data_IF_910191455740
#
_entry.id   IF_910191455740
#
_cell.length_a   1.000
_cell.length_b   1.000
_cell.length_c   1.000
_cell.angle_alpha   90.00
_cell.angle_beta   90.00
_cell.angle_gamma   90.00
#
_symmetry.space_group_name_H-M   'P 1'
#
loop_
_entity.id
_entity.type
_entity.pdbx_description
1 polymer ?
#
# COMPACT_ATOMS: atom_id res chain seq x y z
N UNK A 1 -11.95 37.67 -7.39
CA UNK A 1 -11.62 36.74 -6.16
C UNK A 1 -12.46 35.28 -5.67
N UNK A 2 -11.39 34.69 -6.47
CA UNK A 2 -12.56 33.50 -6.23
C UNK A 2 -11.50 32.34 -4.82
N UNK A 3 -12.02 32.48 -3.74
CA UNK A 3 -11.81 31.80 -2.21
C UNK A 3 -11.88 30.11 -2.81
N UNK A 4 -11.14 29.33 -2.25
CA UNK A 4 -10.49 27.62 -2.61
C UNK A 4 -11.88 27.07 -1.75
N UNK A 5 -12.57 26.20 -1.84
CA UNK A 5 -13.67 25.65 -1.11
C UNK A 5 -12.27 25.30 0.46
N UNK A 6 -12.92 25.29 1.47
CA UNK A 6 -12.36 25.27 2.59
C UNK A 6 -12.62 23.79 2.98
N UNK A 7 -11.99 22.44 3.29
CA UNK A 7 -11.92 21.46 3.25
C UNK A 7 -12.97 21.06 4.47
N UNK A 8 -13.99 20.05 4.25
CA UNK A 8 -14.94 19.80 5.20
C UNK A 8 -13.60 18.64 6.48
N UNK A 9 -14.38 18.77 7.24
CA UNK A 9 -13.67 17.88 8.51
C UNK A 9 -14.08 16.50 7.95
N UNK A 10 -14.80 16.10 7.39
CA UNK A 10 -15.01 15.04 6.67
C UNK A 10 -13.90 14.67 5.50
N UNK A 11 -13.75 15.44 4.93
CA UNK A 11 -12.47 15.49 3.87
C UNK A 11 -11.24 15.30 4.08
N UNK A 12 -10.68 16.01 5.16
CA UNK A 12 -9.31 15.46 6.30
C UNK A 12 -9.53 14.60 7.16
N UNK A 13 -10.52 14.20 7.88
CA UNK A 13 -10.53 12.62 8.47
C UNK A 13 -10.84 11.33 7.17
N UNK A 14 -10.76 11.37 5.69
CA UNK A 14 -10.31 10.52 5.24
C UNK A 14 -8.91 10.59 4.74
N UNK A 15 -9.03 11.47 4.42
CA UNK A 15 -7.19 11.97 3.82
C UNK A 15 -6.21 10.97 4.94
N UNK A 16 -6.35 11.14 5.99
CA UNK A 16 -6.18 10.36 7.30
C UNK A 16 -6.01 9.28 7.59
N UNK A 17 -7.35 8.44 7.20
CA UNK A 17 -7.90 7.29 7.16
C UNK A 17 -6.95 6.68 5.88
N UNK A 18 -7.36 7.24 4.73
CA UNK A 18 -6.11 6.77 4.06
C UNK A 18 -4.91 7.05 3.92
N UNK A 19 -4.24 8.03 4.30
CA UNK A 19 -2.46 7.54 4.95
C UNK A 19 -2.09 6.89 6.04
N UNK A 20 -2.94 6.33 7.02
CA UNK A 20 -2.71 5.49 7.82
C UNK A 20 -2.95 3.84 7.40
N UNK A 21 -4.27 3.59 6.24
CA UNK A 21 -3.93 2.19 5.93
C UNK A 21 -2.65 2.29 4.92
N UNK A 22 -2.54 3.04 4.53
CA UNK A 22 -1.27 3.32 3.39
C UNK A 22 0.40 3.30 4.05
N UNK A 23 0.20 3.33 5.70
CA UNK A 23 1.62 2.97 6.40
C UNK A 23 0.94 1.61 6.62
N UNK A 24 -0.37 0.87 6.72
CA UNK A 24 -0.48 -0.32 7.04
C UNK A 24 -0.09 -1.12 6.54
N UNK A 25 -0.66 -0.62 4.77
CA UNK A 25 -0.64 -1.61 3.88
C UNK A 25 1.17 -1.97 3.23
N UNK A 26 1.81 -0.68 3.66
CA UNK A 26 3.10 -0.53 3.41
C UNK A 26 4.21 -0.86 4.51
N UNK A 27 4.16 -1.18 5.54
CA UNK A 27 4.37 -1.14 6.78
C UNK A 27 5.83 -2.33 7.39
N UNK A 28 5.27 -3.34 6.44
CA UNK A 28 5.32 -4.70 6.84
C UNK A 28 5.79 -5.03 5.67
N UNK A 29 7.23 -5.96 5.43
CA UNK A 29 7.83 -6.03 4.20
C UNK A 29 6.99 -7.32 3.84
N UNK A 30 6.63 -7.44 2.34
CA UNK A 30 5.99 -8.06 1.62
C UNK A 30 6.10 -9.90 1.91
N UNK A 31 7.49 -10.11 2.21
CA UNK A 31 8.26 -11.50 2.80
C UNK A 31 7.20 -12.05 4.01
N UNK A 32 7.07 -10.98 5.52
CA UNK A 32 6.90 -11.00 6.57
C UNK A 32 5.17 -11.10 6.10
N UNK A 33 4.34 -10.43 5.08
CA UNK A 33 3.22 -10.34 5.07
C UNK A 33 2.90 -11.65 4.44
N UNK A 34 3.31 -12.71 4.14
CA UNK A 34 3.20 -14.10 3.00
C UNK A 34 3.62 -14.91 4.72
N UNK A 35 4.63 -15.02 5.86
CA UNK A 35 4.72 -15.70 6.67
C UNK A 35 6.11 -16.47 6.55
N UNK A 36 6.96 -15.56 5.67
CA UNK A 36 8.42 -15.65 5.48
C UNK A 36 9.23 -14.77 5.78
N UNK A 37 10.62 -15.19 6.08
CA UNK A 37 11.89 -14.45 6.73
C UNK A 37 12.00 -12.95 5.67
N UNK A 38 12.41 -12.12 5.83
CA UNK A 38 12.79 -10.61 5.58
C UNK A 38 13.44 -10.79 4.18
N UNK A 39 14.62 -12.21 4.54
CA UNK A 39 15.81 -12.19 3.44
C UNK A 39 15.56 -13.40 2.35
N UNK A 40 14.17 -14.01 2.48
CA UNK A 40 13.40 -14.84 1.75
C UNK A 40 14.03 -14.45 -0.16
N UNK A 41 14.48 -14.71 -0.75
CA UNK A 41 14.83 -14.06 -1.97
C UNK A 41 13.73 -14.35 -2.70
N UNK A 42 13.27 -13.22 -3.97
CA UNK A 42 11.86 -13.08 -4.74
C UNK A 42 11.59 -14.94 -5.49
N UNK A 43 12.94 -15.15 -5.94
CA UNK A 43 13.16 -16.23 -7.20
C UNK A 43 12.52 -17.45 -6.08
N UNK A 44 12.42 -17.81 -4.83
CA UNK A 44 12.41 -19.12 -4.06
C UNK A 44 10.97 -18.94 -3.51
N UNK A 45 9.94 -17.97 -3.68
CA UNK A 45 8.70 -17.82 -3.78
C UNK A 45 7.62 -18.51 -4.68
N UNK A 46 7.03 -19.61 -3.68
CA UNK A 46 6.26 -20.98 -3.87
C UNK A 46 5.87 -20.34 -5.12
N UNK A 47 5.17 -19.20 -5.06
CA UNK A 47 3.56 -18.48 -5.32
C UNK A 47 4.16 -17.12 -6.44
N UNK A 48 4.23 -16.90 -7.45
CA UNK A 48 4.07 -16.29 -8.43
C UNK A 48 3.73 -14.89 -8.06
N UNK A 49 4.82 -13.47 -8.23
CA UNK A 49 4.13 -12.45 -7.72
C UNK A 49 3.72 -11.36 -9.24
N UNK A 50 2.76 -10.73 -9.12
CA UNK A 50 2.77 -10.07 -9.96
C UNK A 50 2.43 -8.38 -9.43
N UNK A 51 3.75 -7.78 -10.21
CA UNK A 51 3.31 -6.47 -9.60
C UNK A 51 2.56 -5.66 -10.31
N UNK A 52 1.82 -4.64 -9.41
CA UNK A 52 0.59 -3.72 -9.62
C UNK A 52 0.79 -2.39 -9.41
N UNK A 53 0.57 -1.21 -10.46
CA UNK A 53 1.00 0.22 -9.84
C UNK A 53 -0.48 0.64 -9.88
N UNK A 54 -0.29 0.95 -8.52
CA UNK A 54 -1.31 1.63 -7.60
C UNK A 54 -1.44 3.37 -7.87
N UNK A 55 -1.80 4.31 -8.66
CA UNK A 55 -1.28 5.65 -9.18
C UNK A 55 0.42 5.95 -9.31
N UNK A 56 1.18 6.22 -8.03
CA UNK A 56 2.86 6.48 -8.05
C UNK A 56 3.40 5.11 -7.03
N UNK A 57 2.36 4.26 -6.79
CA UNK A 57 3.00 3.35 -6.17
C UNK A 57 3.13 1.88 -6.41
N UNK A 58 4.15 1.32 -6.01
CA UNK A 58 4.01 -0.37 -6.81
C UNK A 58 3.50 -0.87 -5.76
N UNK A 59 2.42 -1.83 -5.89
CA UNK A 59 1.94 -3.12 -5.03
C UNK A 59 2.67 -3.97 -5.82
N UNK A 60 2.77 -5.30 -4.70
CA UNK A 60 2.98 -6.39 -4.77
C UNK A 60 1.77 -7.44 -4.70
N UNK A 61 1.15 -8.37 -5.20
CA UNK A 61 0.01 -8.94 -5.24
C UNK A 61 0.17 -10.88 -5.47
N UNK A 62 -0.29 -11.59 -4.93
CA UNK A 62 0.10 -12.95 -5.56
C UNK A 62 -0.63 -13.37 -6.51
N UNK A 63 -0.34 -13.80 -7.73
CA UNK A 63 -0.66 -14.00 -9.07
C UNK A 63 -1.59 -15.36 -9.06
N UNK A 64 -3.06 -15.45 -9.44
CA UNK A 64 -3.72 -16.47 -9.31
C UNK A 64 -3.12 -17.72 -10.58
#
# INVERSE_FOLDING_TARGET
MSTAPVKSLIDEQLEQIERTLAVISFGIPFNEAVGLPRETPVASLKRSLGVTMKGRRIAVRVRP
#
